data_IF_099607018058
#
_entry.id   IF_099607018058
#
_cell.length_a   1.000
_cell.length_b   1.000
_cell.length_c   1.000
_cell.angle_alpha   90.00
_cell.angle_beta   90.00
_cell.angle_gamma   90.00
#
_symmetry.space_group_name_H-M   'P 1'
#
loop_
_entity.id
_entity.type
_entity.pdbx_description
1 polymer ?
#
# COMPACT_ATOMS: atom_id res chain seq x y z
N UNK A 1 -11.73 -11.02 -3.70
CA UNK A 1 -13.17 -10.82 -3.16
C UNK A 1 -13.78 -11.96 -2.03
N UNK A 2 -13.44 -12.72 -1.69
CA UNK A 2 -14.36 -13.52 -0.46
C UNK A 2 -13.78 -12.98 0.91
N UNK A 3 -12.05 -12.87 1.05
CA UNK A 3 -11.77 -12.23 2.27
C UNK A 3 -12.16 -10.99 2.89
N UNK A 4 -12.11 -9.79 2.11
CA UNK A 4 -12.98 -8.59 2.48
C UNK A 4 -14.06 -8.71 2.64
N UNK A 5 -15.45 -9.57 2.20
CA UNK A 5 -16.54 -10.01 2.70
C UNK A 5 -16.49 -10.73 4.20
N UNK A 6 -15.67 -11.64 4.47
CA UNK A 6 -15.21 -12.16 5.61
C UNK A 6 -15.11 -11.10 6.47
N UNK A 7 -13.94 -9.90 6.68
CA UNK A 7 -13.67 -9.21 7.45
C UNK A 7 -14.83 -8.27 7.65
N UNK A 8 -15.78 -7.73 7.23
CA UNK A 8 -16.36 -6.94 7.17
C UNK A 8 -17.68 -7.46 8.12
N UNK A 9 -17.78 -8.62 8.29
CA UNK A 9 -18.97 -9.41 9.22
C UNK A 9 -18.20 -9.60 11.01
N UNK A 10 -16.83 -8.92 10.80
CA UNK A 10 -16.19 -9.24 12.37
C UNK A 10 -16.73 -8.09 13.14
N UNK A 11 -16.97 -8.14 14.44
CA UNK A 11 -17.00 -7.41 15.24
C UNK A 11 -16.01 -6.39 15.27
N UNK A 12 -16.04 -5.15 15.22
CA UNK A 12 -15.33 -3.98 15.18
C UNK A 12 -13.50 -4.15 15.46
N UNK A 13 -13.73 -4.75 16.79
CA UNK A 13 -12.63 -5.11 17.65
C UNK A 13 -11.91 -5.93 16.85
N UNK A 14 -12.57 -7.03 16.40
CA UNK A 14 -11.66 -8.40 15.99
C UNK A 14 -11.33 -7.90 14.64
N UNK A 15 -12.40 -7.06 14.13
CA UNK A 15 -11.80 -6.11 13.03
C UNK A 15 -9.79 -5.12 13.06
N UNK A 16 -10.51 -4.44 13.79
CA UNK A 16 -9.29 -3.96 14.51
C UNK A 16 -8.03 -4.81 14.54
N UNK A 17 -8.29 -5.05 15.33
CA UNK A 17 -6.96 -6.50 15.85
C UNK A 17 -6.51 -6.87 14.23
N UNK A 18 -7.01 -7.49 13.59
CA UNK A 18 -6.86 -8.13 12.39
C UNK A 18 -5.98 -7.10 11.38
N UNK A 19 -6.42 -5.70 11.43
CA UNK A 19 -5.97 -4.46 10.74
C UNK A 19 -4.25 -4.40 11.35
N UNK A 20 -4.19 -4.46 12.69
CA UNK A 20 -2.78 -4.34 13.08
C UNK A 20 -2.14 -5.39 12.90
N UNK A 21 -2.56 -6.54 13.47
CA UNK A 21 -1.48 -7.23 13.09
C UNK A 21 -1.12 -7.99 11.83
N UNK A 22 -1.82 -7.53 10.80
CA UNK A 22 -1.27 -7.38 9.35
C UNK A 22 -0.35 -6.26 8.98
N UNK A 23 -0.62 -4.65 9.27
CA UNK A 23 0.15 -3.65 9.43
C UNK A 23 1.77 -3.72 10.31
N UNK A 24 1.42 -4.80 11.50
CA UNK A 24 2.68 -5.07 12.00
C UNK A 24 3.30 -6.35 11.57
N UNK A 25 2.93 -7.61 10.84
CA UNK A 25 3.23 -8.22 9.78
C UNK A 25 4.37 -7.42 8.96
N UNK A 26 3.91 -6.58 8.50
CA UNK A 26 4.63 -6.31 6.58
C UNK A 26 5.45 -4.70 7.18
N UNK A 27 5.17 -4.60 7.94
CA UNK A 27 6.33 -3.42 8.89
C UNK A 27 7.92 -4.21 9.20
N UNK A 28 7.25 -5.51 10.18
CA UNK A 28 7.99 -6.68 10.39
C UNK A 28 8.91 -6.93 9.10
N UNK A 29 8.55 -7.26 8.13
CA UNK A 29 8.85 -8.02 6.69
C UNK A 29 9.97 -6.81 6.40
N UNK A 30 9.80 -5.76 6.27
CA UNK A 30 10.32 -4.56 5.41
C UNK A 30 11.46 -4.38 6.65
N UNK A 31 11.16 -4.01 7.73
CA UNK A 31 12.21 -3.79 8.53
C UNK A 31 12.96 -5.08 8.50
N UNK A 32 12.66 -6.46 8.85
CA UNK A 32 13.97 -7.64 8.72
C UNK A 32 14.45 -7.74 7.18
N UNK A 33 14.66 -7.23 6.36
CA UNK A 33 14.56 -7.67 4.73
C UNK A 33 15.31 -6.12 4.51
N UNK A 34 15.39 -5.33 5.06
CA UNK A 34 15.81 -3.84 4.69
C UNK A 34 14.82 -3.48 3.26
N UNK A 35 13.98 -3.55 3.56
CA UNK A 35 12.93 -3.02 2.40
C UNK A 35 12.31 -1.79 2.48
N UNK A 36 12.03 -0.32 2.00
CA UNK A 36 11.62 0.64 2.36
C UNK A 36 10.24 0.91 1.76
N UNK A 37 9.13 1.46 2.22
CA UNK A 37 7.79 1.37 2.05
C UNK A 37 7.90 2.81 1.87
N UNK A 38 7.36 3.08 0.30
CA UNK A 38 6.64 4.23 -0.41
C UNK A 38 5.71 4.87 -0.21
N UNK A 39 5.45 5.33 1.31
CA UNK A 39 4.38 5.75 1.79
C UNK A 39 4.35 7.12 1.65
N UNK A 40 3.51 7.87 1.43
CA UNK A 40 3.10 9.39 1.23
C UNK A 40 1.33 9.66 1.87
N UNK A 41 1.06 9.98 2.76
CA UNK A 41 -0.06 10.59 3.20
C UNK A 41 -0.87 11.22 2.50
N UNK A 42 -0.07 11.82 1.76
CA UNK A 42 -1.00 13.09 0.48
C UNK A 42 -1.40 12.58 -0.31
N UNK A 43 -0.91 11.12 -0.85
CA UNK A 43 -1.52 10.70 -1.90
C UNK A 43 -3.45 9.67 -1.87
N UNK A 44 -3.64 9.83 -2.92
CA UNK A 44 -5.50 9.81 -3.00
C UNK A 44 -4.87 7.88 -2.58
N UNK A 45 -5.78 7.81 -1.29
CA UNK A 45 -6.22 6.25 -1.11
C UNK A 45 -6.38 5.04 -2.08
N UNK A 46 -5.08 3.60 -2.01
CA UNK A 46 -5.04 3.43 -3.54
C UNK A 46 -6.39 2.64 -4.25
N UNK A 47 -6.87 2.47 -3.19
CA UNK A 47 -8.41 1.87 -3.23
C UNK A 47 -10.05 2.11 -2.95
N UNK A 48 -10.98 2.27 -4.22
CA UNK A 48 -11.97 3.06 -3.87
C UNK A 48 -13.36 1.80 -3.49
N UNK A 49 -13.93 1.41 -2.68
CA UNK A 49 -14.70 0.22 -2.17
C UNK A 49 -16.35 1.11 -2.80
N UNK A 50 -17.18 0.38 -3.31
CA UNK A 50 -18.52 -0.02 -3.90
C UNK A 50 -19.50 1.10 -2.67
N UNK A 51 -19.12 1.19 -1.78
CA UNK A 51 -19.63 2.17 -0.74
C UNK A 51 -19.49 3.41 -0.54
N UNK A 52 -18.33 3.73 -1.68
CA UNK A 52 -17.81 5.08 -1.73
C UNK A 52 -16.58 5.41 -1.00
N UNK A 53 -16.32 4.70 0.17
CA UNK A 53 -15.17 5.01 0.87
C UNK A 53 -13.94 4.60 0.17
N UNK A 54 -13.07 4.53 0.87
CA UNK A 54 -11.29 4.13 0.17
C UNK A 54 -10.51 3.86 1.09
N UNK A 55 -9.72 3.09 0.94
CA UNK A 55 -8.58 2.29 1.82
C UNK A 55 -7.19 2.62 1.37
N UNK A 56 -6.11 2.09 1.33
CA UNK A 56 -5.09 1.87 1.04
C UNK A 56 -4.05 0.71 1.07
N UNK A 57 -5.00 -0.01 0.68
CA UNK A 57 -4.15 -1.59 0.87
C UNK A 57 -2.93 -2.30 -0.18
N UNK A 58 -2.86 -1.10 -1.30
CA UNK A 58 -1.72 -1.54 -2.15
C UNK A 58 -0.57 -0.78 -1.77
N UNK A 59 0.58 -1.38 -1.73
CA UNK A 59 1.61 -1.12 -1.21
C UNK A 59 3.12 -0.94 -2.47
N UNK A 60 3.81 0.14 -2.25
CA UNK A 60 4.95 0.54 -3.41
C UNK A 60 6.09 0.39 -2.49
N UNK A 61 7.61 -0.87 -2.88
CA UNK A 61 8.35 -0.76 -1.92
C UNK A 61 9.65 -0.57 -2.90
N UNK A 62 11.01 -0.13 -2.12
CA UNK A 62 12.13 -0.02 -2.32
C UNK A 62 13.48 -0.51 -1.67
N UNK A 63 14.61 -0.74 -2.34
CA UNK A 63 15.88 -1.21 -1.68
C UNK A 63 16.32 0.38 -1.08
N UNK A 64 17.08 0.42 -0.03
CA UNK A 64 17.56 1.90 0.51
C UNK A 64 18.33 2.00 -0.76
N UNK A 65 18.96 1.61 -1.45
CA UNK A 65 19.89 1.96 -2.68
C UNK A 65 19.07 2.85 -3.51
N UNK A 66 18.07 2.27 -3.74
CA UNK A 66 16.98 2.99 -5.00
C UNK A 66 15.99 4.31 -4.31
N UNK A 67 16.13 4.57 -2.97
CA UNK A 67 15.06 4.93 -2.09
C UNK A 67 15.00 6.46 -2.62
N UNK A 68 16.05 7.26 -2.80
CA UNK A 68 16.69 8.33 -3.19
C UNK A 68 16.32 9.01 -4.64
N UNK A 69 16.29 7.94 -5.50
CA UNK A 69 15.70 7.88 -7.05
C UNK A 69 14.44 7.38 -6.89
N UNK A 70 13.74 7.16 -6.49
CA UNK A 70 12.64 6.41 -6.72
C UNK A 70 11.24 8.35 -5.84
N UNK A 71 10.53 7.65 -7.13
CA UNK A 71 9.33 9.35 -6.99
C UNK A 71 7.96 7.84 -7.30
N UNK A 72 6.92 8.05 -6.60
CA UNK A 72 6.11 7.27 -6.44
C UNK A 72 4.52 8.53 -6.50
N UNK A 73 3.93 8.45 -7.48
CA UNK A 73 2.15 8.87 -7.75
C UNK A 73 1.18 7.69 -8.19
N UNK A 74 0.33 8.01 -7.25
CA UNK A 74 -0.83 7.52 -7.53
C UNK A 74 -1.87 8.06 -8.08
N UNK A 75 -2.09 7.57 -9.51
CA UNK A 75 -3.02 8.01 -10.54
C UNK A 75 -4.74 8.07 -10.27
N UNK A 76 -5.15 8.81 -10.64
CA UNK A 76 -6.53 8.84 -10.41
C UNK A 76 -7.74 7.61 -10.90
N UNK A 77 -8.82 7.15 -10.61
CA UNK A 77 -9.52 5.78 -10.75
C UNK A 77 -10.14 5.86 -12.14
N UNK A 78 -9.29 4.85 -12.73
CA UNK A 78 -9.66 4.84 -14.18
C UNK A 78 -11.08 3.29 -14.43
N UNK A 79 -11.76 3.19 -13.06
CA UNK A 79 -12.83 2.56 -13.07
C UNK A 79 -12.58 1.00 -12.41
N UNK A 80 -11.63 0.73 -12.26
CA UNK A 80 -11.17 -0.71 -11.57
C UNK A 80 -11.72 -0.74 -9.92
N UNK A 81 -11.52 0.30 -9.25
CA UNK A 81 -11.71 0.73 -8.43
C UNK A 81 -10.44 0.61 -7.26
N UNK A 82 -9.29 -0.04 -7.92
CA UNK A 82 -8.20 0.09 -7.74
C UNK A 82 -7.40 1.37 -8.59
N UNK A 83 -6.76 2.63 -7.67
CA UNK A 83 -6.05 3.17 -8.56
C UNK A 83 -4.24 2.71 -8.75
N UNK A 84 -4.18 2.69 -9.96
CA UNK A 84 -2.80 2.58 -10.18
C UNK A 84 -1.56 3.98 -9.88
N UNK A 85 -0.58 2.38 -8.87
CA UNK A 85 0.53 3.24 -8.52
C UNK A 85 1.49 2.83 -9.54
N UNK A 86 2.14 4.42 -9.92
CA UNK A 86 3.14 4.61 -10.98
C UNK A 86 4.35 5.03 -9.96
N UNK A 87 5.49 4.08 -9.98
CA UNK A 87 7.06 4.48 -9.29
C UNK A 87 7.60 4.69 -10.52
N UNK A 88 8.47 5.69 -10.53
CA UNK A 88 9.69 6.10 -11.35
C UNK A 88 11.05 5.64 -10.60
N UNK A 89 12.02 5.38 -11.01
CA UNK A 89 13.14 5.60 -10.47
C UNK A 89 13.83 6.24 -11.75
N UNK A 90 15.21 6.90 -11.06
CA UNK A 90 16.64 7.89 -11.76
C UNK A 90 17.46 6.60 -11.57
N UNK A 91 18.15 6.41 -11.81
CA UNK A 91 19.27 5.97 -11.74
C UNK A 91 20.83 6.41 -12.51
N UNK A 92 21.57 6.86 -11.78
CA UNK A 92 23.05 6.91 -11.78
C UNK A 92 24.58 5.98 -12.15
N UNK A 93 23.63 5.25 -11.72
CA UNK A 93 23.96 3.36 -12.13
C UNK A 93 24.06 3.14 -13.44
N UNK A 94 25.55 3.40 -13.94
CA UNK A 94 26.48 2.81 -14.50
C UNK A 94 25.67 0.74 -14.64
N UNK A 95 25.19 0.01 -15.40
CA UNK A 95 24.85 -0.85 -15.01
C UNK A 95 26.00 -1.58 -15.54
#
# INVERSE_FOLDING_TARGET
MLLLRVISMLLPSVKAMYYYLVEDIVEDYADSNGVIILYNEKDPKTFIHYDGGSTNPDLAMTTPNLVDGCRKFVLGDLGSGHRMILVTYTSEVNI
#
